data_IF_996544282432
#
_entry.id   IF_996544282432
#
_cell.length_a   1.000
_cell.length_b   1.000
_cell.length_c   1.000
_cell.angle_alpha   90.00
_cell.angle_beta   90.00
_cell.angle_gamma   90.00
#
_symmetry.space_group_name_H-M   'P 1'
#
loop_
_entity.id
_entity.type
_entity.pdbx_description
1 polymer ?
#
# COMPACT_ATOMS: atom_id res chain seq x y z
N UNK A 1 3.12 11.51 25.06
CA UNK A 1 3.39 11.28 26.10
C UNK A 1 4.07 12.57 26.72
N UNK A 2 3.64 13.41 26.61
CA UNK A 2 4.15 14.51 27.59
C UNK A 2 4.76 14.19 29.22
N UNK A 3 6.77 14.83 29.10
CA UNK A 3 7.04 14.66 30.45
C UNK A 3 6.54 15.70 31.15
N UNK A 4 6.91 15.30 32.49
CA UNK A 4 6.21 16.00 33.60
C UNK A 4 7.56 15.76 35.20
N UNK A 5 8.59 16.52 35.15
CA UNK A 5 9.42 15.94 35.89
C UNK A 5 9.60 17.26 36.55
N UNK A 6 9.75 17.29 37.65
CA UNK A 6 9.75 19.03 38.57
C UNK A 6 11.05 18.99 39.02
N UNK A 7 12.03 19.81 38.74
CA UNK A 7 13.23 20.36 39.24
C UNK A 7 12.80 21.66 39.69
N UNK A 8 12.74 21.10 40.85
CA UNK A 8 12.61 22.34 42.38
C UNK A 8 13.59 23.35 41.92
N UNK A 9 13.35 24.78 41.66
CA UNK A 9 14.76 25.94 41.89
C UNK A 9 15.71 25.63 43.39
N UNK A 10 16.89 25.36 43.38
CA UNK A 10 17.70 25.53 44.36
C UNK A 10 17.87 26.90 44.78
N UNK A 11 17.95 27.22 46.04
CA UNK A 11 17.86 28.28 46.99
C UNK A 11 19.50 29.15 46.24
N UNK A 12 19.13 30.39 45.49
CA UNK A 12 20.40 31.18 45.61
C UNK A 12 20.82 31.63 46.85
N UNK A 13 22.01 30.87 47.64
CA UNK A 13 22.82 31.40 48.78
C UNK A 13 22.63 32.59 48.08
N UNK A 14 22.64 34.13 48.19
CA UNK A 14 23.27 35.01 48.16
C UNK A 14 24.53 35.52 48.91
N UNK A 15 25.27 35.12 48.58
CA UNK A 15 26.91 35.89 49.24
C UNK A 15 26.53 37.16 49.60
N UNK A 16 26.64 37.79 50.70
CA UNK A 16 26.81 38.61 51.53
C UNK A 16 28.13 39.44 50.60
N UNK A 17 28.55 40.58 50.93
CA UNK A 17 28.85 41.58 49.98
C UNK A 17 30.41 41.17 50.87
N UNK A 18 31.90 40.82 50.63
CA UNK A 18 32.65 41.11 51.79
C UNK A 18 32.63 42.22 52.45
N UNK A 19 32.85 42.36 53.73
CA UNK A 19 33.19 42.97 54.92
C UNK A 19 34.28 44.05 54.48
N UNK A 20 34.17 45.21 54.80
CA UNK A 20 35.35 46.02 54.75
C UNK A 20 36.25 45.95 55.44
N UNK A 21 38.06 46.07 54.74
CA UNK A 21 38.69 45.49 55.73
C UNK A 21 38.84 46.37 56.96
N UNK A 22 39.13 45.72 58.05
CA UNK A 22 39.32 46.22 59.18
C UNK A 22 40.30 47.62 58.93
N UNK A 23 40.79 48.30 60.00
CA UNK A 23 42.25 49.00 60.29
C UNK A 23 43.54 48.17 60.29
N UNK A 24 43.30 47.27 59.95
CA UNK A 24 44.63 46.05 60.34
C UNK A 24 45.79 46.32 59.03
N UNK A 25 46.61 47.45 58.77
CA UNK A 25 47.94 47.66 58.21
C UNK A 25 48.72 49.07 58.29
N UNK A 26 48.37 49.80 59.63
CA UNK A 26 49.43 51.09 59.94
C UNK A 26 50.79 50.04 60.67
N UNK A 27 50.95 49.03 60.70
CA UNK A 27 52.17 48.55 61.20
C UNK A 27 53.06 49.02 59.72
N UNK A 28 53.46 50.00 58.85
CA UNK A 28 54.39 50.21 58.09
C UNK A 28 55.45 49.72 58.75
N UNK A 29 55.29 48.26 58.69
CA UNK A 29 57.40 47.80 59.30
C UNK A 29 58.72 48.27 58.43
N UNK A 30 58.74 49.45 58.72
CA UNK A 30 59.84 50.30 58.66
C UNK A 30 60.27 51.11 59.96
N UNK A 31 61.30 50.47 61.18
CA UNK A 31 61.85 51.43 61.96
C UNK A 31 61.59 52.98 61.81
N UNK A 32 61.04 53.83 62.23
CA UNK A 32 60.99 54.75 62.23
C UNK A 32 62.24 55.58 62.16
N UNK A 33 63.00 56.64 61.32
CA UNK A 33 64.52 57.42 61.70
C UNK A 33 64.82 57.55 62.75
N UNK A 34 63.98 58.34 63.76
CA UNK A 34 64.08 58.33 65.24
C UNK A 34 64.81 57.59 66.02
N UNK A 35 64.64 56.27 66.11
CA UNK A 35 65.04 54.67 66.03
C UNK A 35 66.00 54.50 66.01
N UNK A 36 66.43 54.98 64.96
CA UNK A 36 68.00 54.82 63.88
C UNK A 36 68.68 55.65 64.25
N UNK A 37 68.27 57.27 64.57
CA UNK A 37 69.23 58.20 64.94
C UNK A 37 68.75 58.56 66.26
N UNK A 38 69.07 57.88 67.16
CA UNK A 38 69.10 57.99 69.11
C UNK A 38 70.48 59.30 69.53
N UNK A 39 69.71 60.28 69.75
CA UNK A 39 70.76 60.77 70.54
C UNK A 39 70.37 60.19 72.37
N UNK A 40 71.50 60.47 72.95
CA UNK A 40 70.98 60.47 74.21
C UNK A 40 71.73 61.43 75.08
N UNK A 41 71.50 61.78 76.42
CA UNK A 41 71.73 62.43 77.22
C UNK A 41 72.64 62.49 78.25
N UNK A 42 74.13 63.15 78.38
CA UNK A 42 75.13 62.80 79.50
C UNK A 42 74.76 63.25 80.39
N UNK A 43 74.88 62.50 81.65
CA UNK A 43 75.09 62.30 83.06
C UNK A 43 76.49 61.99 83.39
N UNK A 44 76.78 62.13 84.69
CA UNK A 44 77.93 62.60 85.62
C UNK A 44 78.28 60.71 86.21
N UNK A 45 77.05 59.85 86.25
CA UNK A 45 77.53 58.66 85.84
C UNK A 45 75.86 57.79 84.86
N UNK A 46 76.62 57.25 83.86
CA UNK A 46 75.93 56.72 82.51
C UNK A 46 77.12 55.39 81.83
N UNK A 47 76.14 54.73 81.01
CA UNK A 47 77.15 53.84 80.55
C UNK A 47 78.24 54.51 79.53
N UNK A 48 79.17 53.86 79.33
CA UNK A 48 80.49 54.31 78.39
C UNK A 48 80.16 54.30 76.92
N UNK A 49 79.73 55.61 76.48
CA UNK A 49 79.90 56.47 75.25
C UNK A 49 80.18 55.43 74.08
N UNK A 50 81.36 54.93 74.47
CA UNK A 50 81.67 53.92 73.05
C UNK A 50 81.04 52.62 72.80
N UNK A 51 81.04 52.13 74.16
CA UNK A 51 80.14 50.75 74.33
C UNK A 51 79.01 50.72 73.87
N UNK A 52 77.95 51.95 74.34
CA UNK A 52 76.53 52.29 73.57
C UNK A 52 76.82 52.64 72.41
N UNK A 53 77.65 52.75 71.58
CA UNK A 53 77.53 53.77 69.91
C UNK A 53 78.17 52.16 69.48
N UNK A 54 78.95 51.54 69.84
CA UNK A 54 79.23 50.12 68.86
C UNK A 54 77.92 48.96 69.36
N UNK A 55 77.56 49.26 70.44
CA UNK A 55 76.10 48.02 70.57
C UNK A 55 74.47 48.59 69.62
N UNK A 56 74.57 49.98 69.58
CA UNK A 56 73.58 50.93 68.74
C UNK A 56 74.14 50.78 67.04
N UNK A 57 75.05 50.68 66.58
CA UNK A 57 75.89 50.12 65.27
C UNK A 57 75.63 48.72 65.34
N UNK A 58 75.64 47.50 65.82
CA UNK A 58 75.59 46.95 66.07
C UNK A 58 74.16 46.41 65.78
N UNK A 59 72.97 46.93 66.51
CA UNK A 59 71.43 46.64 66.45
C UNK A 59 71.34 47.62 64.95
N UNK A 60 71.07 48.52 64.61
CA UNK A 60 71.12 49.29 63.68
C UNK A 60 71.64 48.39 62.11
N UNK A 61 72.62 47.73 62.30
CA UNK A 61 72.80 46.45 61.11
C UNK A 61 72.00 45.48 61.37
N UNK A 62 71.27 45.21 62.52
CA UNK A 62 70.79 43.50 62.48
C UNK A 62 68.81 44.30 61.87
N UNK A 63 69.04 45.19 62.61
CA UNK A 63 67.56 46.08 62.12
C UNK A 63 67.49 45.88 60.45
N UNK A 64 68.63 46.33 59.85
CA UNK A 64 68.62 46.75 58.42
C UNK A 64 68.73 45.19 57.61
N UNK A 65 69.64 44.38 58.29
CA UNK A 65 69.33 42.69 57.36
C UNK A 65 68.01 42.11 58.00
N UNK A 66 67.53 42.48 59.18
CA UNK A 66 66.15 42.21 59.21
C UNK A 66 64.97 42.57 58.16
N UNK A 67 65.49 43.87 58.19
CA UNK A 67 63.65 44.56 57.09
C UNK A 67 64.35 44.20 55.77
N UNK A 68 65.91 43.77 55.36
CA UNK A 68 65.90 42.92 54.15
C UNK A 68 65.54 41.69 54.29
N UNK A 69 65.17 41.02 54.99
CA UNK A 69 64.88 39.48 54.99
C UNK A 69 63.33 39.70 55.35
N UNK A 70 62.80 40.70 56.05
CA UNK A 70 61.02 40.42 56.55
C UNK A 70 60.71 42.10 55.43
N UNK A 71 60.66 42.07 54.48
CA UNK A 71 60.27 42.64 53.54
C UNK A 71 58.65 42.37 53.29
N UNK A 72 57.69 43.00 53.67
CA UNK A 72 56.55 42.53 53.34
C UNK A 72 55.65 42.39 51.46
N UNK A 73 56.55 43.70 51.30
CA UNK A 73 56.31 43.56 49.56
C UNK A 73 56.68 42.56 49.03
N UNK A 74 57.69 42.15 49.60
CA UNK A 74 58.35 41.18 48.49
C UNK A 74 57.99 39.65 48.76
N UNK A 75 57.35 39.20 50.14
CA UNK A 75 56.32 38.21 50.22
C UNK A 75 55.70 38.25 49.51
N UNK A 76 54.66 39.48 49.56
CA UNK A 76 53.27 39.52 48.34
C UNK A 76 53.56 39.27 47.10
N UNK A 77 54.84 39.71 46.69
CA UNK A 77 55.01 39.98 45.41
C UNK A 77 55.24 38.23 44.66
N UNK A 78 56.02 37.98 45.54
CA UNK A 78 56.51 36.29 45.46
C UNK A 78 54.80 35.53 45.54
N UNK A 79 54.19 35.70 47.07
CA UNK A 79 52.76 34.89 46.86
C UNK A 79 51.70 35.59 45.05
N UNK A 80 51.97 36.69 45.07
CA UNK A 80 51.41 36.74 43.58
C UNK A 80 51.88 36.02 42.04
N UNK A 81 53.29 35.62 42.31
CA UNK A 81 53.64 35.02 41.39
C UNK A 81 53.26 33.77 41.19
N UNK A 82 53.50 33.50 42.17
CA UNK A 82 52.98 32.04 42.85
C UNK A 82 51.31 31.43 42.15
N UNK A 83 49.96 32.51 42.43
CA UNK A 83 49.27 32.37 42.32
C UNK A 83 49.17 32.88 40.62
N UNK A 84 49.52 33.66 40.33
CA UNK A 84 49.70 33.55 38.73
C UNK A 84 50.14 32.40 38.09
N UNK A 85 50.97 31.91 38.31
CA UNK A 85 52.01 30.57 37.81
C UNK A 85 50.52 29.52 38.05
N UNK A 86 50.47 29.28 38.93
CA UNK A 86 49.07 28.46 39.48
C UNK A 86 48.19 28.33 38.35
N UNK A 87 48.09 29.65 38.63
CA UNK A 87 46.35 30.12 37.35
C UNK A 87 46.83 29.93 36.04
N UNK A 88 48.18 30.02 35.43
CA UNK A 88 48.31 29.93 34.22
C UNK A 88 47.94 28.85 34.03
N UNK A 89 48.90 27.77 34.75
CA UNK A 89 48.51 25.89 34.59
C UNK A 89 47.69 25.37 34.78
N UNK A 90 46.55 25.99 35.83
CA UNK A 90 44.92 25.76 35.33
C UNK A 90 44.43 25.82 34.00
N UNK A 91 44.43 27.47 33.71
CA UNK A 91 43.83 27.42 32.06
C UNK A 91 44.74 26.87 30.91
N UNK A 92 46.32 26.49 31.19
CA UNK A 92 46.53 25.42 29.99
C UNK A 92 45.90 23.91 30.49
N UNK A 93 45.76 23.07 31.43
CA UNK A 93 44.93 22.56 31.49
C UNK A 93 43.57 22.05 31.45
N UNK A 94 42.70 23.30 31.68
CA UNK A 94 41.77 23.68 31.38
C UNK A 94 41.52 23.68 29.11
N UNK A 95 42.31 24.65 28.89
CA UNK A 95 42.00 24.28 27.81
C UNK A 95 42.81 23.69 26.90
N UNK A 96 43.61 22.26 27.66
CA UNK A 96 44.05 20.60 26.90
C UNK A 96 43.02 19.96 27.07
N UNK A 97 42.02 20.61 28.18
CA UNK A 97 41.23 19.14 28.55
C UNK A 97 39.77 19.80 27.68
N UNK A 98 39.50 20.95 27.46
CA UNK A 98 38.47 21.40 26.49
C UNK A 98 38.65 20.99 24.99
N UNK A 99 40.17 20.99 24.48
CA UNK A 99 40.26 20.61 22.91
C UNK A 99 40.25 19.02 22.96
N UNK A 100 40.62 18.17 24.40
CA UNK A 100 40.11 16.83 24.19
C UNK A 100 38.89 16.36 23.96
N UNK A 101 37.75 17.15 25.01
CA UNK A 101 36.69 17.09 24.89
C UNK A 101 35.84 16.86 23.48
N UNK A 102 36.48 18.41 22.90
CA UNK A 102 36.17 18.26 21.50
C UNK A 102 36.66 18.05 20.60
N UNK A 103 37.88 17.45 20.51
CA UNK A 103 38.36 16.43 19.82
C UNK A 103 37.64 14.66 20.07
N UNK A 104 37.46 14.42 20.53
CA UNK A 104 36.63 13.60 21.12
C UNK A 104 35.70 13.73 20.34
N UNK A 105 34.39 14.39 21.34
CA UNK A 105 33.29 14.92 20.76
C UNK A 105 32.84 15.22 18.83
N UNK A 106 34.27 15.86 18.02
CA UNK A 106 33.56 15.44 16.80
C UNK A 106 34.26 14.03 16.30
N UNK A 107 35.14 13.52 16.85
CA UNK A 107 35.39 12.40 16.37
C UNK A 107 33.77 11.19 16.26
N UNK A 108 33.48 11.12 17.60
CA UNK A 108 32.02 10.42 18.15
C UNK A 108 30.87 10.82 17.11
N UNK A 109 30.92 12.62 17.08
CA UNK A 109 30.05 13.18 15.84
C UNK A 109 30.17 12.47 14.42
N UNK A 110 31.29 12.73 13.84
CA UNK A 110 31.70 12.17 12.43
C UNK A 110 31.55 10.76 12.67
N UNK A 111 31.64 9.43 13.70
CA UNK A 111 31.08 7.81 13.66
C UNK A 111 30.05 8.06 13.68
N UNK A 112 29.05 8.77 14.36
CA UNK A 112 27.52 8.43 14.23
C UNK A 112 27.00 8.87 12.72
N UNK A 113 27.68 9.98 12.31
CA UNK A 113 27.09 10.41 10.89
C UNK A 113 27.68 9.48 10.09
N UNK A 114 28.61 8.81 9.88
CA UNK A 114 28.91 7.37 9.06
C UNK A 114 28.15 6.38 9.27
N UNK A 115 28.16 5.99 10.37
CA UNK A 115 27.01 4.61 10.73
C UNK A 115 25.69 5.13 9.63
N UNK A 116 25.10 6.36 10.47
CA UNK A 116 23.98 6.70 10.06
C UNK A 116 23.54 6.96 8.45
N UNK A 117 24.65 7.41 7.65
CA UNK A 117 24.61 7.30 6.23
C UNK A 117 25.01 5.35 5.57
N UNK A 118 25.74 4.95 6.46
CA UNK A 118 25.82 3.62 6.21
C UNK A 118 24.49 2.84 5.97
N UNK A 119 23.71 2.98 7.51
CA UNK A 119 22.30 2.16 7.56
C UNK A 119 21.46 2.91 6.25
N UNK A 120 21.67 4.10 6.10
CA UNK A 120 20.39 4.88 5.15
C UNK A 120 20.74 4.13 3.63
N UNK A 121 22.24 3.90 3.43
CA UNK A 121 22.28 3.60 2.24
C UNK A 121 22.08 1.97 1.99
N UNK A 122 22.39 0.97 3.16
CA UNK A 122 21.87 0.07 3.43
C UNK A 122 19.99 -0.22 3.03
N UNK A 123 19.55 0.39 4.06
CA UNK A 123 18.12 0.68 3.59
C UNK A 123 17.66 1.03 2.57
N UNK A 124 18.29 1.68 1.52
CA UNK A 124 17.65 2.14 0.91
C UNK A 124 18.15 1.11 -0.83
N UNK A 125 19.41 0.18 -0.27
CA UNK A 125 19.50 -0.95 -0.92
C UNK A 125 18.13 -2.48 -0.63
N UNK A 126 17.86 -2.06 0.28
CA UNK A 126 17.22 -3.38 0.75
C UNK A 126 15.72 -3.17 0.14
N UNK A 127 15.42 -1.77 0.37
CA UNK A 127 13.98 -1.61 -0.08
C UNK A 127 14.23 -1.41 -1.24
N UNK A 128 15.03 -1.18 -2.54
CA UNK A 128 15.15 -1.05 -3.44
C UNK A 128 15.00 -2.65 -4.67
N UNK A 129 15.77 -3.77 -3.84
CA UNK A 129 15.57 -5.27 -4.08
C UNK A 129 14.37 -5.84 -3.47
N UNK A 130 14.09 -5.46 -2.18
CA UNK A 130 12.71 -5.65 -1.97
C UNK A 130 11.65 -5.23 -2.91
N UNK A 131 11.45 -3.87 -4.03
CA UNK A 131 10.54 -3.60 -4.46
C UNK A 131 10.43 -4.40 -5.82
N UNK A 132 11.86 -4.42 -6.30
CA UNK A 132 12.03 -4.81 -7.70
C UNK A 132 11.77 -6.39 -7.90
N UNK A 133 11.78 -7.42 -6.48
CA UNK A 133 10.83 -8.55 -5.79
C UNK A 133 9.92 -8.47 -6.30
N UNK A 134 9.17 -7.76 -5.58
CA UNK A 134 7.83 -7.53 -5.81
C UNK A 134 7.22 -7.17 -6.86
N UNK A 135 7.64 -6.54 -7.58
CA UNK A 135 7.59 -6.48 -9.49
C UNK A 135 7.50 -7.34 -10.14
N UNK A 136 8.77 -8.01 -9.73
CA UNK A 136 9.15 -9.41 -10.46
C UNK A 136 7.55 -10.65 -10.25
N UNK A 137 7.82 -10.30 -9.25
CA UNK A 137 6.60 -11.67 -8.64
C UNK A 137 4.97 -11.20 -8.80
N UNK A 138 4.58 -10.06 -9.12
CA UNK A 138 3.47 -8.90 -9.54
C UNK A 138 3.50 -9.52 -11.19
N UNK A 139 4.42 -9.30 -11.70
CA UNK A 139 4.46 -9.27 -13.30
C UNK A 139 4.52 -10.52 -13.53
N UNK A 140 4.72 -11.80 -12.89
CA UNK A 140 4.58 -12.92 -13.17
C UNK A 140 3.35 -13.53 -12.56
N UNK A 141 2.82 -13.03 -11.71
CA UNK A 141 1.21 -12.92 -11.40
C UNK A 141 0.16 -12.83 -12.72
N UNK A 142 0.26 -11.57 -13.33
CA UNK A 142 -0.31 -11.16 -14.28
C UNK A 142 0.05 -12.21 -15.33
N UNK A 143 1.28 -12.57 -15.61
CA UNK A 143 1.44 -12.94 -16.85
C UNK A 143 0.57 -14.47 -16.72
N UNK A 144 0.61 -15.43 -15.66
CA UNK A 144 0.11 -16.60 -15.32
C UNK A 144 -1.58 -16.02 -15.34
N UNK A 145 -2.07 -15.21 -14.75
CA UNK A 145 -3.47 -14.78 -15.00
C UNK A 145 -3.89 -14.85 -16.49
N UNK A 146 -3.16 -13.90 -16.98
CA UNK A 146 -3.36 -13.63 -18.77
C UNK A 146 -3.52 -15.25 -19.42
N UNK A 147 -2.32 -16.07 -19.13
CA UNK A 147 -2.01 -17.19 -19.65
C UNK A 147 -3.69 -18.04 -19.48
N UNK A 148 -3.70 -18.19 -17.82
CA UNK A 148 -4.79 -19.02 -17.96
C UNK A 148 -5.95 -18.35 -18.33
N UNK A 149 -6.71 -17.30 -18.66
CA UNK A 149 -7.58 -16.54 -19.21
C UNK A 149 -7.45 -16.61 -20.82
N UNK A 150 -6.66 -16.96 -21.00
CA UNK A 150 -6.02 -17.20 -22.68
C UNK A 150 -7.07 -18.38 -23.13
N UNK A 151 -6.46 -19.58 -22.15
CA UNK A 151 -6.70 -20.91 -21.87
C UNK A 151 -8.15 -21.19 -21.97
N UNK A 152 -8.79 -20.35 -20.84
CA UNK A 152 -10.19 -20.59 -20.69
C UNK A 152 -11.08 -19.85 -21.82
N UNK A 153 -10.85 -18.84 -22.59
CA UNK A 153 -10.96 -18.30 -23.69
C UNK A 153 -10.84 -19.64 -25.13
N UNK A 154 -10.03 -20.23 -25.02
CA UNK A 154 -9.09 -21.04 -26.00
C UNK A 154 -10.28 -22.12 -25.88
N UNK A 155 -10.36 -22.81 -24.94
CA UNK A 155 -10.82 -24.00 -24.57
C UNK A 155 -12.47 -23.87 -24.73
N UNK A 156 -13.18 -22.83 -24.03
CA UNK A 156 -14.32 -22.48 -24.45
C UNK A 156 -14.97 -22.10 -25.95
N UNK A 157 -14.10 -21.32 -26.87
CA UNK A 157 -14.24 -21.42 -28.24
C UNK A 157 -13.77 -23.00 -29.14
N UNK A 158 -13.43 -23.53 -28.79
CA UNK A 158 -12.88 -25.04 -28.87
C UNK A 158 -14.32 -25.83 -28.64
N UNK A 159 -15.11 -25.60 -27.52
CA UNK A 159 -16.06 -26.71 -27.24
C UNK A 159 -17.04 -26.08 -27.86
N UNK A 160 -17.30 -24.47 -28.00
CA UNK A 160 -18.61 -23.94 -28.07
C UNK A 160 -18.15 -24.50 -29.64
N UNK A 161 -17.26 -24.12 -30.82
CA UNK A 161 -16.84 -24.59 -32.01
C UNK A 161 -17.69 -26.51 -32.37
N UNK A 162 -17.31 -27.24 -31.26
CA UNK A 162 -17.34 -28.56 -31.43
C UNK A 162 -18.92 -28.72 -31.34
N UNK A 163 -19.46 -28.27 -30.26
CA UNK A 163 -21.23 -28.36 -30.18
C UNK A 163 -21.51 -27.91 -31.20
N UNK A 164 -21.10 -26.54 -31.93
CA UNK A 164 -21.88 -26.41 -33.26
C UNK A 164 -21.83 -27.38 -33.89
N UNK A 165 -20.77 -27.63 -34.49
CA UNK A 165 -20.46 -28.91 -35.20
C UNK A 165 -21.27 -30.47 -35.24
N UNK A 166 -21.32 -31.00 -33.98
CA UNK A 166 -22.07 -32.00 -33.82
C UNK A 166 -23.73 -31.59 -34.10
N UNK A 167 -24.66 -30.11 -33.47
CA UNK A 167 -25.57 -29.94 -33.73
C UNK A 167 -25.74 -29.74 -35.31
N UNK A 168 -25.26 -29.35 -36.32
CA UNK A 168 -25.02 -28.86 -37.82
C UNK A 168 -25.10 -30.33 -38.58
N UNK A 169 -24.23 -31.74 -37.75
CA UNK A 169 -24.53 -32.74 -37.75
C UNK A 169 -25.72 -33.37 -37.81
N UNK A 170 -26.60 -32.98 -37.09
CA UNK A 170 -27.69 -34.17 -36.04
C UNK A 170 -28.73 -33.27 -37.20
N UNK A 171 -28.73 -31.82 -37.55
CA UNK A 171 -29.32 -31.46 -37.94
C UNK A 171 -29.78 -31.53 -39.73
N UNK A 172 -28.24 -32.17 -39.83
CA UNK A 172 -28.42 -32.53 -41.45
C UNK A 172 -28.89 -33.73 -41.51
N UNK A 173 -28.19 -34.66 -40.71
CA UNK A 173 -29.21 -36.38 -40.44
C UNK A 173 -30.34 -36.08 -40.44
N UNK A 174 -31.42 -34.93 -39.33
CA UNK A 174 -32.55 -34.93 -38.83
C UNK A 174 -33.05 -34.72 -40.53
N UNK A 175 -32.47 -33.52 -41.29
CA UNK A 175 -33.13 -32.83 -42.73
C UNK A 175 -33.41 -33.87 -43.41
N UNK A 176 -32.09 -34.66 -43.96
CA UNK A 176 -31.98 -35.91 -44.46
C UNK A 176 -32.93 -37.07 -44.65
N UNK A 177 -33.59 -37.52 -43.12
CA UNK A 177 -34.57 -38.69 -42.77
C UNK A 177 -35.94 -37.73 -43.28
N UNK A 178 -35.98 -36.75 -42.65
CA UNK A 178 -37.26 -36.28 -43.26
C UNK A 178 -37.94 -35.70 -45.01
N UNK A 179 -36.55 -35.27 -45.83
CA UNK A 179 -36.17 -35.58 -46.76
C UNK A 179 -37.05 -36.75 -47.58
N UNK A 180 -36.10 -37.65 -46.72
CA UNK A 180 -36.56 -39.31 -47.47
C UNK A 180 -37.86 -39.37 -47.06
N UNK A 181 -38.59 -39.47 -46.18
CA UNK A 181 -39.77 -39.41 -45.89
C UNK A 181 -40.83 -38.77 -46.53
N UNK A 182 -40.75 -37.34 -47.06
CA UNK A 182 -41.42 -36.90 -47.91
C UNK A 182 -41.24 -37.14 -49.07
N UNK A 183 -40.42 -37.51 -49.70
CA UNK A 183 -40.38 -38.56 -50.97
C UNK A 183 -41.17 -40.09 -51.30
N UNK A 184 -41.02 -40.35 -49.52
CA UNK A 184 -42.13 -41.81 -49.39
C UNK A 184 -43.03 -42.02 -49.26
N UNK A 185 -44.05 -40.52 -48.96
CA UNK A 185 -45.00 -40.32 -49.06
C UNK A 185 -45.68 -39.74 -49.77
N UNK A 186 -45.10 -39.07 -50.78
CA UNK A 186 -45.07 -38.22 -52.26
C UNK A 186 -45.63 -39.92 -53.23
N UNK A 187 -44.27 -40.55 -52.69
CA UNK A 187 -44.48 -41.95 -54.01
C UNK A 187 -45.65 -42.57 -53.49
N UNK A 188 -46.02 -43.09 -52.13
CA UNK A 188 -47.29 -43.55 -51.22
C UNK A 188 -48.76 -42.49 -51.85
N UNK A 189 -48.60 -41.41 -52.38
CA UNK A 189 -49.79 -40.61 -52.38
C UNK A 189 -49.77 -40.78 -54.17
N UNK A 190 -48.74 -40.95 -54.81
CA UNK A 190 -48.75 -41.40 -56.46
C UNK A 190 -49.31 -42.42 -56.63
N UNK A 191 -49.17 -43.75 -56.35
CA UNK A 191 -49.46 -44.95 -56.00
C UNK A 191 -51.63 -44.87 -55.63
N UNK A 192 -51.53 -44.02 -54.64
CA UNK A 192 -52.78 -44.21 -54.27
C UNK A 192 -53.76 -43.59 -55.32
N UNK A 193 -53.52 -42.50 -56.22
CA UNK A 193 -53.66 -41.67 -57.20
C UNK A 193 -53.68 -42.96 -58.36
N UNK A 194 -52.85 -43.52 -58.73
CA UNK A 194 -52.97 -44.12 -59.75
C UNK A 194 -54.25 -45.44 -59.51
N UNK A 195 -54.19 -46.34 -58.58
CA UNK A 195 -54.85 -47.19 -57.70
C UNK A 195 -56.57 -46.58 -57.86
N UNK A 196 -56.79 -45.04 -57.50
CA UNK A 196 -57.97 -44.76 -57.92
C UNK A 196 -58.30 -44.57 -59.16
N UNK A 197 -57.65 -44.12 -60.11
CA UNK A 197 -57.91 -43.94 -61.27
C UNK A 197 -58.08 -45.14 -61.76
N UNK A 198 -57.72 -46.28 -61.71
CA UNK A 198 -57.72 -47.74 -62.29
C UNK A 198 -59.43 -47.95 -62.00
N UNK A 199 -59.30 -47.83 -60.22
CA UNK A 199 -60.42 -48.03 -59.81
C UNK A 199 -62.30 -47.68 -60.24
N UNK A 200 -61.57 -46.12 -60.35
CA UNK A 200 -62.39 -45.16 -61.65
C UNK A 200 -62.85 -45.56 -62.81
N UNK A 201 -61.97 -45.76 -63.29
CA UNK A 201 -61.98 -46.83 -64.50
C UNK A 201 -62.46 -48.14 -64.55
N UNK A 202 -62.32 -48.93 -63.99
CA UNK A 202 -63.27 -49.95 -63.78
C UNK A 202 -64.56 -50.01 -63.30
N UNK A 203 -64.94 -48.72 -62.41
CA UNK A 203 -66.65 -48.74 -62.22
C UNK A 203 -66.87 -48.23 -63.44
N UNK A 204 -66.60 -47.02 -64.03
CA UNK A 204 -66.95 -46.87 -65.64
C UNK A 204 -67.34 -48.04 -66.22
N UNK A 205 -66.49 -48.61 -66.88
CA UNK A 205 -66.49 -49.93 -67.25
C UNK A 205 -67.71 -50.60 -66.82
N UNK A 206 -67.51 -51.17 -65.26
CA UNK A 206 -68.75 -51.88 -65.00
C UNK A 206 -70.41 -51.04 -65.34
N UNK A 207 -70.25 -50.11 -64.95
CA UNK A 207 -71.39 -48.72 -65.43
C UNK A 207 -71.85 -48.82 -66.74
N UNK A 208 -70.96 -48.71 -67.75
CA UNK A 208 -71.01 -49.37 -69.63
C UNK A 208 -71.93 -50.86 -69.16
N UNK A 209 -70.74 -51.80 -68.97
CA UNK A 209 -71.69 -53.11 -68.97
C UNK A 209 -72.82 -53.15 -68.74
N UNK A 210 -73.33 -52.61 -67.64
CA UNK A 210 -74.96 -52.50 -66.63
C UNK A 210 -75.63 -52.12 -68.06
N UNK A 211 -74.96 -50.72 -68.20
CA UNK A 211 -75.61 -50.04 -69.29
C UNK A 211 -76.48 -50.55 -70.69
N UNK A 212 -75.26 -51.16 -71.38
CA UNK A 212 -75.44 -51.69 -72.48
C UNK A 212 -76.10 -53.33 -71.96
N UNK A 213 -76.02 -54.06 -70.74
CA UNK A 213 -76.85 -55.19 -70.67
C UNK A 213 -78.53 -54.60 -70.30
N UNK A 214 -78.84 -53.90 -69.88
CA UNK A 214 -80.07 -52.86 -69.38
C UNK A 214 -80.31 -52.71 -70.85
N UNK A 215 -79.73 -52.12 -71.80
CA UNK A 215 -80.07 -51.58 -73.30
C UNK A 215 -80.92 -53.44 -74.30
N UNK A 216 -79.86 -53.99 -74.25
CA UNK A 216 -80.26 -55.55 -74.65
C UNK A 216 -80.88 -55.75 -74.26
N UNK A 217 -81.52 -55.50 -72.70
CA UNK A 217 -82.67 -56.28 -72.03
C UNK A 217 -84.12 -55.25 -72.32
N UNK A 218 -83.90 -53.92 -72.72
CA UNK A 218 -84.59 -52.92 -73.08
C UNK A 218 -85.41 -53.71 -74.45
N UNK A 219 -83.97 -54.10 -75.87
CA UNK A 219 -84.41 -54.56 -76.95
C UNK A 219 -85.00 -56.15 -76.86
N UNK A 220 -84.74 -56.58 -75.75
CA UNK A 220 -85.41 -57.93 -75.79
C UNK A 220 -87.11 -57.61 -75.61
N UNK A 221 -87.04 -56.81 -74.17
CA UNK A 221 -88.82 -56.74 -73.90
C UNK A 221 -89.54 -55.53 -75.17
N UNK A 222 -88.76 -55.09 -75.69
CA UNK A 222 -89.42 -54.00 -76.87
C UNK A 222 -89.45 -55.71 -77.73
N UNK A 223 -89.02 -56.35 -78.13
CA UNK A 223 -88.97 -57.17 -79.36
C UNK A 223 -90.17 -58.54 -78.87
N UNK A 224 -90.67 -58.47 -77.28
CA UNK A 224 -91.49 -58.81 -76.47
C UNK A 224 -92.95 -58.44 -76.48
N UNK A 225 -92.81 -56.91 -76.31
CA UNK A 225 -93.75 -56.38 -76.24
C UNK A 225 -93.96 -54.94 -77.18
N UNK A 226 -94.79 -55.63 -78.60
CA UNK A 226 -94.98 -54.17 -78.90
C UNK A 226 -96.52 -54.39 -78.48
N UNK A 227 -96.63 -53.78 -77.22
CA UNK A 227 -98.36 -53.05 -77.10
C UNK A 227 -98.19 -52.39 -75.64
N UNK A 228 -98.41 -50.92 -75.71
CA UNK A 228 -98.55 -49.83 -75.17
C UNK A 228 -97.32 -48.98 -74.47
N UNK A 229 -97.14 -48.22 -75.47
CA UNK A 229 -97.20 -47.05 -74.83
C UNK A 229 -97.08 -46.24 -73.55
N UNK A 230 -95.55 -45.34 -72.86
CA UNK A 230 -95.89 -44.09 -72.09
C UNK A 230 -96.45 -44.13 -70.88
N UNK A 231 -96.31 -43.15 -69.77
CA UNK A 231 -95.08 -41.84 -69.89
C UNK A 231 -94.34 -41.69 -68.74
N UNK A 232 -93.31 -40.98 -68.93
CA UNK A 232 -92.63 -40.65 -67.94
C UNK A 232 -93.02 -38.75 -67.33
N UNK A 233 -92.58 -38.26 -66.65
CA UNK A 233 -91.91 -38.15 -64.95
C UNK A 233 -92.49 -37.43 -64.06
N UNK A 234 -92.15 -38.02 -63.06
CA UNK A 234 -92.44 -36.63 -61.68
C UNK A 234 -91.15 -36.20 -61.11
N UNK A 235 -90.76 -35.04 -60.78
CA UNK A 235 -90.13 -34.81 -59.89
C UNK A 235 -90.24 -34.51 -58.98
N UNK A 236 -89.61 -34.86 -57.67
CA UNK A 236 -89.98 -34.32 -55.95
C UNK A 236 -88.30 -33.98 -55.30
N UNK A 237 -88.22 -32.79 -55.49
CA UNK A 237 -86.96 -32.02 -54.58
C UNK A 237 -87.62 -32.48 -53.37
N UNK A 238 -86.25 -32.72 -52.66
CA UNK A 238 -85.92 -32.54 -50.87
C UNK A 238 -84.70 -32.09 -50.75
N UNK A 239 -83.64 -32.31 -49.99
CA UNK A 239 -83.98 -30.72 -49.45
C UNK A 239 -82.06 -29.97 -48.85
N UNK A 240 -82.62 -29.08 -48.67
CA UNK A 240 -81.01 -27.87 -48.59
C UNK A 240 -80.96 -28.25 -47.17
N UNK A 241 -80.23 -28.36 -46.29
CA UNK A 241 -79.55 -28.03 -44.81
C UNK A 241 -78.58 -27.13 -45.28
N UNK A 242 -78.20 -26.16 -44.72
CA UNK A 242 -77.22 -25.12 -44.23
C UNK A 242 -76.70 -25.26 -42.69
N UNK A 243 -75.70 -25.40 -43.04
CA UNK A 243 -74.44 -24.37 -42.00
C UNK A 243 -74.34 -24.32 -40.93
N UNK A 244 -72.86 -24.66 -40.46
CA UNK A 244 -71.84 -24.34 -39.64
C UNK A 244 -72.56 -24.33 -38.18
N UNK A 245 -71.72 -24.37 -36.62
CA UNK A 245 -70.22 -23.32 -36.78
C UNK A 245 -69.22 -24.06 -36.28
N UNK A 246 -68.41 -23.06 -36.54
CA UNK A 246 -66.61 -23.45 -36.09
C UNK A 246 -66.47 -23.28 -34.30
N UNK A 247 -64.87 -24.10 -34.34
CA UNK A 247 -64.66 -23.75 -33.05
C UNK A 247 -63.63 -22.47 -32.61
N UNK A 248 -64.32 -22.35 -31.39
CA UNK A 248 -63.64 -20.49 -31.02
C UNK A 248 -62.13 -20.68 -30.31
N UNK A 249 -60.91 -20.36 -30.83
CA UNK A 249 -59.91 -19.86 -29.91
C UNK A 249 -59.72 -19.96 -28.92
N UNK A 250 -59.28 -21.10 -28.08
CA UNK A 250 -58.31 -20.34 -26.55
C UNK A 250 -56.83 -20.23 -26.67
N UNK A 251 -57.12 -19.17 -26.03
CA UNK A 251 -55.13 -18.61 -25.74
C UNK A 251 -54.91 -19.30 -24.24
N UNK A 252 -53.75 -19.90 -24.75
CA UNK A 252 -53.44 -20.58 -23.48
C UNK A 252 -52.35 -19.69 -23.10
N UNK A 253 -52.23 -19.02 -21.65
CA UNK A 253 -50.94 -18.02 -21.41
C UNK A 253 -50.67 -18.94 -20.83
N UNK A 254 -49.46 -19.25 -20.99
CA UNK A 254 -47.93 -19.73 -20.15
C UNK A 254 -46.79 -19.37 -19.69
N UNK A 255 -47.32 -18.37 -19.05
CA UNK A 255 -45.49 -17.91 -18.57
C UNK A 255 -45.11 -18.39 -17.16
N UNK A 256 -44.09 -19.62 -17.43
CA UNK A 256 -43.48 -20.26 -16.54
C UNK A 256 -42.11 -18.72 -15.98
N UNK A 257 -41.50 -19.20 -14.84
CA UNK A 257 -40.53 -18.67 -13.97
C UNK A 257 -39.54 -18.29 -14.85
#
# INVERSE_FOLDING_TARGET
MAANSHTKPQKEEKHAPPEPPGPEAKYQAHVPAEIRNVSFPLGVRGYEKKAVETYVRKVNRVIAELEVTRSPQAAVRHAVERVEEQTRSILEEARASAEKITGTAQSEADEIIAQAKAKSADLVVASSTESDRIRAESDERIAQAKAQAERIVAEGKANADQHRREVEEELAKLRSEAEAKMKELEADTATLWDRRHELLGDIDRMADRLHEAAREAAGRLARVGSEDAWPEPEAEATAVLEEQPAPKKAKAKNTTD
#
